data_IF_796584653210
#
_entry.id   IF_796584653210
#
_cell.length_a   1.000
_cell.length_b   1.000
_cell.length_c   1.000
_cell.angle_alpha   90.00
_cell.angle_beta   90.00
_cell.angle_gamma   90.00
#
_symmetry.space_group_name_H-M   'P 1'
#
loop_
_entity.id
_entity.type
_entity.pdbx_description
1 polymer ?
#
# COMPACT_ATOMS: atom_id res chain seq x y z
N UNK A 1 -12.20 15.16 16.30
CA UNK A 1 -10.74 15.68 15.75
C UNK A 1 -11.21 15.57 13.98
N UNK A 2 -10.38 16.01 13.24
CA UNK A 2 -10.92 16.13 11.26
C UNK A 2 -9.78 15.26 10.76
N UNK A 3 -9.96 13.93 10.07
CA UNK A 3 -9.14 13.53 9.49
C UNK A 3 -8.74 14.26 8.10
N UNK A 4 -7.34 15.07 8.20
CA UNK A 4 -6.79 15.64 7.21
C UNK A 4 -5.86 14.69 5.58
N UNK A 5 -5.59 13.63 6.31
CA UNK A 5 -5.00 12.76 5.80
C UNK A 5 -5.55 11.42 5.60
N UNK A 6 -6.08 10.96 3.73
CA UNK A 6 -6.21 9.01 4.17
C UNK A 6 -4.85 8.60 2.99
N UNK A 7 -4.34 7.94 3.79
CA UNK A 7 -2.94 7.38 2.76
C UNK A 7 -3.53 5.71 2.32
N UNK A 8 -4.57 5.22 2.40
CA UNK A 8 -4.64 4.23 1.90
C UNK A 8 -6.30 4.11 0.87
N UNK A 9 -6.24 3.98 -0.22
CA UNK A 9 -7.28 4.23 -0.87
C UNK A 9 -7.07 3.55 -1.92
N UNK A 10 -7.82 3.02 -3.10
CA UNK A 10 -7.95 1.93 -3.87
C UNK A 10 -8.82 2.56 -4.85
N UNK A 11 -8.56 2.85 -6.60
CA UNK A 11 -9.26 3.07 -7.63
C UNK A 11 -9.82 1.79 -8.13
N UNK A 12 -10.51 1.87 -9.41
CA UNK A 12 -10.65 0.37 -10.08
C UNK A 12 -9.50 -0.34 -11.03
N UNK A 13 -8.62 0.70 -10.84
CA UNK A 13 -7.29 -0.24 -11.35
C UNK A 13 -6.21 -1.17 -9.93
N UNK A 14 -7.26 -1.06 -9.13
CA UNK A 14 -6.81 -2.51 -8.04
C UNK A 14 -7.56 -3.93 -8.83
N UNK A 15 -8.70 -3.79 -9.62
CA UNK A 15 -8.70 -5.34 -9.92
C UNK A 15 -10.24 -5.54 -9.28
N UNK A 16 -10.71 -4.93 -7.89
CA UNK A 16 -11.44 -5.41 -7.32
C UNK A 16 -12.22 -4.79 -6.19
N UNK A 17 -13.39 -4.98 -6.06
CA UNK A 17 -14.60 -4.41 -5.00
C UNK A 17 -14.68 -2.99 -5.33
N UNK A 18 -13.72 -2.00 -5.76
CA UNK A 18 -14.37 -0.94 -6.21
C UNK A 18 -14.64 -0.19 -7.93
N UNK A 19 -15.40 0.71 -8.11
CA UNK A 19 -15.64 0.76 -9.20
C UNK A 19 -15.13 2.49 -9.50
N UNK A 20 -14.34 3.11 -8.47
CA UNK A 20 -14.15 4.69 -8.34
C UNK A 20 -13.25 4.61 -9.13
N UNK A 21 -13.31 6.12 -9.68
CA UNK A 21 -11.90 6.59 -10.52
C UNK A 21 -10.94 7.57 -9.62
N UNK A 22 -9.47 7.85 -9.69
CA UNK A 22 -8.86 8.57 -9.70
C UNK A 22 -9.54 10.13 -8.97
N UNK A 23 -10.71 10.25 -10.40
CA UNK A 23 -11.52 11.34 -10.15
C UNK A 23 -12.79 11.38 -9.03
N UNK A 24 -13.23 10.63 -9.41
CA UNK A 24 -14.04 10.24 -8.02
C UNK A 24 -13.37 10.51 -7.02
N UNK A 25 -12.52 9.54 -6.47
CA UNK A 25 -12.10 9.33 -4.83
C UNK A 25 -11.90 10.91 -4.92
N UNK A 26 -10.79 11.50 -5.29
CA UNK A 26 -10.07 13.09 -4.97
C UNK A 26 -11.53 13.79 -4.91
N UNK A 27 -12.37 13.88 -5.58
CA UNK A 27 -13.69 14.96 -5.61
C UNK A 27 -14.05 14.49 -3.81
N UNK A 28 -14.86 13.29 -3.96
CA UNK A 28 -15.33 12.97 -2.53
C UNK A 28 -13.94 13.35 -1.37
N UNK A 29 -12.88 13.13 -0.95
CA UNK A 29 -12.07 13.47 -0.24
C UNK A 29 -12.10 15.06 -0.48
N UNK A 30 -12.08 16.05 -1.33
CA UNK A 30 -12.57 17.61 -1.47
C UNK A 30 -13.64 17.27 -0.65
N UNK A 31 -14.96 17.16 -0.67
CA UNK A 31 -16.32 17.21 -0.55
C UNK A 31 -16.03 17.05 1.82
N UNK A 32 -14.85 15.74 1.81
CA UNK A 32 -14.63 15.63 3.12
C UNK A 32 -13.73 16.50 3.79
N UNK A 33 -13.19 17.59 3.04
CA UNK A 33 -12.14 18.46 3.50
C UNK A 33 -10.86 17.86 3.88
N UNK A 34 -10.34 16.64 3.13
CA UNK A 34 -8.91 16.09 3.23
C UNK A 34 -8.10 16.95 2.53
N UNK A 35 -6.65 17.29 3.11
CA UNK A 35 -5.61 18.15 2.67
C UNK A 35 -5.00 16.89 1.67
N UNK A 36 -5.20 15.90 1.80
CA UNK A 36 -3.75 14.66 1.47
C UNK A 36 -4.69 13.55 1.01
N UNK A 37 -4.48 12.80 -0.11
CA UNK A 37 -4.89 11.14 -0.21
C UNK A 37 -4.30 10.62 -1.58
N UNK A 38 -4.13 9.68 -0.44
CA UNK A 38 -2.88 8.70 -0.84
C UNK A 38 -3.75 7.88 -2.01
N UNK A 39 -3.02 7.62 -3.55
CA UNK A 39 -3.81 6.15 -4.32
C UNK A 39 -2.63 5.00 -4.11
N UNK A 40 -3.28 4.24 -3.55
CA UNK A 40 -2.37 2.96 -3.35
C UNK A 40 -3.03 1.57 -3.70
N UNK A 41 -3.27 1.87 -5.01
CA UNK A 41 -3.94 0.60 -6.00
C UNK A 41 -2.73 -0.26 -5.80
N UNK A 42 -3.40 -1.79 -5.60
CA UNK A 42 -2.71 -3.25 -5.60
C UNK A 42 -1.65 -3.21 -6.88
N UNK A 43 -0.91 -3.72 -5.75
CA UNK A 43 0.65 -4.07 -6.97
C UNK A 43 -0.05 -5.27 -7.72
N UNK A 44 0.83 -5.73 -8.49
CA UNK A 44 0.72 -6.60 -10.14
C UNK A 44 0.36 -8.26 -9.70
N UNK A 45 1.00 -8.68 -8.67
CA UNK A 45 0.46 -10.20 -8.02
C UNK A 45 -0.66 -10.00 -7.33
N UNK A 46 -1.91 -8.90 -7.14
CA UNK A 46 -2.82 -9.08 -6.89
C UNK A 46 -4.03 -9.38 -8.50
N UNK A 47 -4.47 -10.41 -7.92
CA UNK A 47 -5.42 -10.67 -9.32
C UNK A 47 -6.27 -10.17 -9.82
N UNK A 48 -6.52 -9.19 -10.83
CA UNK A 48 -6.99 -8.56 -11.75
C UNK A 48 -6.44 -6.80 -11.05
N UNK A 49 -5.19 -6.87 -10.67
CA UNK A 49 -4.72 -5.65 -10.83
C UNK A 49 -4.15 -4.80 -11.68
N UNK A 50 -3.66 -3.80 -11.62
CA UNK A 50 -2.82 -3.15 -12.64
C UNK A 50 -1.25 -3.87 -12.88
N UNK A 51 -0.84 -3.65 -14.05
CA UNK A 51 0.48 -4.05 -14.51
C UNK A 51 1.19 -2.36 -14.12
N UNK A 52 2.78 -3.01 -13.85
CA UNK A 52 3.86 -2.44 -13.55
C UNK A 52 4.09 -1.06 -14.49
N UNK A 53 3.17 -1.09 -15.57
CA UNK A 53 3.44 -0.01 -16.17
C UNK A 53 2.15 1.00 -15.87
N UNK A 54 1.17 0.80 -15.30
CA UNK A 54 0.30 1.71 -14.57
C UNK A 54 1.41 2.33 -13.51
N UNK A 55 2.14 1.52 -12.98
CA UNK A 55 2.69 2.31 -11.43
C UNK A 55 3.64 3.30 -11.93
N UNK A 56 4.44 2.82 -13.49
CA UNK A 56 5.35 3.53 -14.11
C UNK A 56 4.71 5.08 -14.33
N UNK A 57 3.49 4.80 -15.00
CA UNK A 57 2.75 5.85 -15.20
C UNK A 57 2.06 6.91 -14.18
N UNK A 58 2.16 6.80 -12.99
CA UNK A 58 1.76 7.39 -12.37
C UNK A 58 2.39 8.97 -12.08
N UNK A 59 4.11 8.24 -11.78
CA UNK A 59 4.91 9.95 -11.79
C UNK A 59 4.26 11.15 -12.49
N UNK A 60 3.66 10.96 -14.16
CA UNK A 60 2.94 12.35 -15.12
C UNK A 60 1.82 12.71 -14.83
N UNK A 61 1.11 11.92 -13.41
CA UNK A 61 -0.36 12.40 -13.14
C UNK A 61 -0.24 13.69 -12.52
N UNK A 62 -1.31 14.39 -12.45
CA UNK A 62 -1.68 15.77 -12.06
C UNK A 62 -1.47 15.23 -10.17
N UNK A 63 -0.67 16.01 -9.80
CA UNK A 63 -0.33 16.00 -7.94
C UNK A 63 -1.26 16.83 -7.12
N UNK A 64 -2.38 17.20 -7.90
CA UNK A 64 -3.35 17.76 -6.94
C UNK A 64 -4.56 18.09 -7.60
N UNK A 65 -5.91 17.49 -7.22
CA UNK A 65 -7.20 17.36 -8.22
C UNK A 65 -8.06 18.20 -6.74
N UNK A 66 -8.76 18.98 -6.88
CA UNK A 66 -10.47 19.67 -6.37
C UNK A 66 -9.14 20.45 -5.12
N UNK A 67 -8.36 21.11 -5.49
CA UNK A 67 -7.55 21.29 -4.20
C UNK A 67 -7.26 20.44 -3.07
N UNK A 68 -7.07 19.12 -2.94
CA UNK A 68 -6.66 17.96 -2.48
C UNK A 68 -5.03 17.59 -2.91
N UNK A 69 -3.82 17.25 -2.63
CA UNK A 69 -2.96 16.84 -2.55
C UNK A 69 -2.95 15.58 -3.00
N UNK A 70 -2.70 14.71 -3.84
CA UNK A 70 -2.71 13.74 -4.60
C UNK A 70 -1.11 13.10 -4.53
N UNK A 71 -0.88 11.60 -3.50
CA UNK A 71 -0.04 10.84 -3.28
C UNK A 71 0.14 9.48 -3.95
N UNK A 72 0.83 9.52 -4.73
CA UNK A 72 0.87 8.04 -5.96
C UNK A 72 1.56 7.25 -4.92
N UNK A 73 1.14 6.13 -4.28
CA UNK A 73 1.74 4.68 -4.49
C UNK A 73 1.21 3.58 -4.88
N UNK A 74 1.90 2.68 -4.04
CA UNK A 74 1.35 0.97 -4.08
C UNK A 74 0.77 0.48 -2.98
N UNK A 75 -0.01 -0.17 -2.61
CA UNK A 75 -0.05 -1.32 -2.04
C UNK A 75 0.99 -2.93 -2.56
N UNK A 76 1.59 -2.82 -2.09
CA UNK A 76 2.81 -3.95 -2.40
C UNK A 76 1.92 -4.86 -1.84
N UNK A 77 2.17 -6.37 -2.39
CA UNK A 77 2.12 -7.85 -2.26
C UNK A 77 3.40 -8.21 -0.86
N UNK A 78 3.53 -8.57 0.05
CA UNK A 78 4.61 -9.39 0.47
C UNK A 78 4.66 -10.97 -0.30
N UNK A 79 5.51 -11.23 -1.03
CA UNK A 79 5.35 -12.61 -1.80
C UNK A 79 5.91 -13.54 -0.75
N UNK A 80 6.71 -13.33 0.26
CA UNK A 80 7.11 -14.57 0.56
C UNK A 80 7.79 -13.94 2.51
N UNK A 81 8.68 -15.07 3.33
CA UNK A 81 9.09 -14.68 4.44
C UNK A 81 10.26 -13.91 4.11
N UNK A 82 11.05 -13.99 3.19
CA UNK A 82 12.00 -13.04 2.82
C UNK A 82 11.95 -11.36 2.99
N UNK A 83 10.56 -11.10 2.77
CA UNK A 83 9.90 -9.94 2.37
C UNK A 83 9.81 -9.33 1.26
N UNK A 84 10.04 -10.16 -0.26
CA UNK A 84 10.40 -9.85 -1.24
C UNK A 84 8.71 -9.33 -1.67
N UNK A 85 8.63 -8.36 -2.46
CA UNK A 85 8.02 -7.38 -2.86
C UNK A 85 7.64 -7.86 -3.98
N UNK A 86 6.21 -7.49 -4.81
CA UNK A 86 6.04 -7.53 -6.26
C UNK A 86 6.24 -6.21 -7.07
N UNK A 87 6.50 -5.18 -6.83
CA UNK A 87 7.18 -4.13 -7.58
C UNK A 87 8.73 -4.03 -7.82
N UNK A 88 9.49 -3.71 -8.79
CA UNK A 88 11.12 -3.71 -8.69
C UNK A 88 11.35 -2.07 -7.91
N UNK A 89 12.88 -2.21 -7.62
CA UNK A 89 13.18 -0.98 -7.55
C UNK A 89 13.29 0.29 -8.10
N UNK A 90 13.18 0.16 -9.62
CA UNK A 90 13.19 1.05 -10.86
C UNK A 90 11.54 1.97 -10.88
N UNK A 91 10.39 1.42 -10.12
CA UNK A 91 9.33 1.68 -9.98
C UNK A 91 9.13 2.13 -8.64
N UNK A 92 9.31 1.82 -7.43
CA UNK A 92 9.75 2.30 -5.93
C UNK A 92 10.14 3.17 -5.74
N UNK A 93 10.87 3.77 -6.83
CA UNK A 93 11.29 5.21 -6.96
C UNK A 93 11.19 6.50 -7.16
N UNK A 94 9.97 6.00 -8.24
CA UNK A 94 9.01 7.06 -8.61
C UNK A 94 7.87 7.18 -7.95
N UNK A 95 7.32 6.49 -7.05
CA UNK A 95 6.17 6.79 -5.84
C UNK A 95 6.51 7.31 -4.81
N UNK A 96 5.51 8.05 -4.72
CA UNK A 96 5.62 9.11 -3.67
C UNK A 96 6.11 8.16 -1.89
N UNK A 97 5.21 7.32 -2.05
CA UNK A 97 5.62 5.80 -0.70
C UNK A 97 5.05 4.46 -1.32
N UNK A 98 5.15 3.94 -0.49
CA UNK A 98 4.52 2.39 -0.43
C UNK A 98 3.75 1.77 0.75
N UNK A 99 3.15 1.22 0.61
CA UNK A 99 2.48 0.18 1.69
C UNK A 99 2.70 -1.28 1.40
N UNK A 100 3.19 -2.03 2.57
CA UNK A 100 3.11 -3.61 1.82
C UNK A 100 2.31 -4.30 3.31
N UNK A 101 1.50 -5.46 2.41
CA UNK A 101 0.41 -5.75 3.16
C UNK A 101 0.56 -7.52 2.73
N UNK A 102 -0.26 -8.33 3.40
CA UNK A 102 -0.04 -9.55 3.03
C UNK A 102 -1.64 -10.18 2.63
N UNK A 103 -1.40 -10.65 1.37
CA UNK A 103 -3.15 -10.77 1.00
C UNK A 103 -3.35 -12.64 0.96
N UNK A 104 -4.36 -13.13 1.35
CA UNK A 104 -4.39 -14.72 1.12
C UNK A 104 -4.68 -14.79 -0.69
N UNK A 105 -4.89 -14.14 -1.56
CA UNK A 105 -4.73 -14.17 -3.11
C UNK A 105 -3.16 -14.09 -3.59
N UNK A 106 -2.80 -13.97 -2.11
CA UNK A 106 -1.35 -13.80 -3.22
C UNK A 106 -0.68 -14.59 -2.60
N UNK A 107 -0.17 -14.53 -0.87
CA UNK A 107 0.46 -15.39 -0.37
C UNK A 107 -0.61 -16.47 0.69
N UNK A 108 -0.13 -17.36 0.87
CA UNK A 108 -0.76 -18.38 2.18
C UNK A 108 -0.20 -18.08 3.20
N UNK A 109 -1.35 -18.10 4.38
CA UNK A 109 -0.97 -18.07 5.91
C UNK A 109 -0.01 -18.98 5.88
N UNK A 110 0.60 -18.60 7.00
CA UNK A 110 1.85 -19.58 7.56
C UNK A 110 1.80 -19.88 8.95
N UNK A 111 0.79 -19.56 9.57
CA UNK A 111 0.83 -19.00 11.03
C UNK A 111 1.81 -17.37 11.75
N UNK A 112 1.63 -17.12 12.73
CA UNK A 112 2.26 -15.97 13.31
C UNK A 112 3.70 -15.88 13.31
N UNK A 113 4.47 -17.13 13.52
CA UNK A 113 5.82 -16.56 13.23
C UNK A 113 6.29 -16.15 12.31
N UNK A 114 5.84 -16.71 10.95
CA UNK A 114 6.33 -16.50 9.52
C UNK A 114 5.73 -15.59 8.94
N UNK A 115 4.07 -15.41 9.53
CA UNK A 115 3.21 -14.02 8.64
C UNK A 115 4.17 -13.16 9.57
N UNK A 116 4.67 -12.92 10.82
CA UNK A 116 5.54 -11.61 11.33
C UNK A 116 6.79 -11.79 10.51
N UNK A 117 7.27 -12.50 10.31
CA UNK A 117 8.75 -12.94 9.67
C UNK A 117 8.67 -11.89 8.29
N UNK A 118 7.26 -12.50 7.52
CA UNK A 118 7.22 -11.77 6.68
C UNK A 118 6.97 -10.26 6.24
N UNK A 119 6.39 -9.55 6.92
CA UNK A 119 6.16 -8.33 7.32
C UNK A 119 7.36 -7.88 7.71
N UNK A 120 8.39 -8.16 9.04
CA UNK A 120 9.48 -7.68 9.54
C UNK A 120 10.42 -7.59 8.60
N UNK A 121 10.76 -8.72 7.31
CA UNK A 121 11.69 -8.63 6.25
C UNK A 121 11.48 -7.55 5.80
N UNK A 122 9.84 -7.40 5.27
CA UNK A 122 9.32 -6.60 4.13
C UNK A 122 9.81 -5.29 4.91
N UNK A 123 9.75 -4.33 5.80
CA UNK A 123 9.83 -3.29 6.81
C UNK A 123 11.75 -3.01 6.06
N UNK A 124 12.66 -3.94 6.24
CA UNK A 124 13.64 -3.88 6.04
C UNK A 124 13.53 -2.97 4.32
N UNK A 125 13.23 -3.02 3.22
CA UNK A 125 13.11 -2.60 2.12
C UNK A 125 12.67 -1.07 2.80
N UNK A 126 14.24 -0.56 2.16
CA UNK A 126 14.09 1.24 2.51
C UNK A 126 12.76 1.81 1.60
N UNK A 127 11.92 1.12 0.87
CA UNK A 127 10.75 1.76 -0.36
C UNK A 127 9.72 1.45 0.51
N UNK A 128 9.51 0.62 1.49
CA UNK A 128 8.43 0.40 2.52
C UNK A 128 8.34 1.33 3.30
N UNK A 129 7.55 2.25 3.75
CA UNK A 129 6.95 2.95 4.62
C UNK A 129 5.59 2.77 5.73
N UNK A 130 4.98 1.73 4.48
CA UNK A 130 3.56 1.73 5.67
C UNK A 130 3.35 0.30 5.93
N UNK A 131 3.03 0.01 6.47
CA UNK A 131 2.63 -2.09 6.73
C UNK A 131 0.78 -1.69 6.91
N UNK A 132 -0.14 -1.88 5.69
CA UNK A 132 -1.30 -2.25 5.61
C UNK A 132 -1.70 -3.45 6.39
N UNK A 133 -3.22 -3.13 6.56
CA UNK A 133 -3.68 -4.31 7.92
C UNK A 133 -3.08 -5.16 8.33
N UNK A 134 -1.74 -5.15 9.28
CA UNK A 134 -1.93 -6.00 9.70
C UNK A 134 -2.94 -7.00 10.98
N UNK A 135 -3.67 -6.58 11.24
CA UNK A 135 -4.98 -7.29 12.00
C UNK A 135 -5.92 -8.03 10.91
N UNK A 136 -5.67 -7.83 9.85
CA UNK A 136 -6.48 -8.73 8.97
C UNK A 136 -6.85 -10.49 9.31
N UNK A 137 -7.20 -10.85 9.72
CA UNK A 137 -7.96 -12.13 10.82
C UNK A 137 -7.85 -13.22 10.11
N UNK A 138 -7.52 -12.83 8.12
CA UNK A 138 -6.74 -14.05 7.72
C UNK A 138 -5.21 -14.75 7.97
N UNK A 139 -4.40 -13.58 8.41
CA UNK A 139 -2.91 -13.75 9.12
C UNK A 139 -3.06 -13.54 10.71
N UNK A 140 -2.31 -14.61 11.20
CA UNK A 140 -1.74 -14.29 12.86
C UNK A 140 -0.54 -13.71 12.46
N UNK A 141 -0.16 -12.55 12.94
CA UNK A 141 1.08 -11.62 13.48
C UNK A 141 1.60 -11.25 15.16
N UNK A 142 2.71 -11.16 15.22
CA UNK A 142 3.01 -10.76 16.70
C UNK A 142 3.25 -9.38 16.67
N UNK A 143 2.16 -8.52 17.03
CA UNK A 143 2.44 -6.98 17.15
C UNK A 143 3.39 -6.44 17.52
N UNK A 144 3.79 -7.01 19.09
CA UNK A 144 5.18 -6.27 19.67
C UNK A 144 6.07 -6.31 18.71
N UNK A 145 6.53 -8.06 18.20
CA UNK A 145 7.39 -7.85 17.41
C UNK A 145 7.31 -7.22 16.03
N UNK A 146 6.62 -6.92 15.63
CA UNK A 146 6.29 -5.73 14.58
C UNK A 146 6.26 -4.16 14.90
N UNK A 147 5.85 -3.85 15.75
CA UNK A 147 6.10 -2.88 16.44
C UNK A 147 7.79 -2.24 16.58
N UNK A 148 8.28 -3.65 17.25
CA UNK A 148 9.66 -3.26 17.64
C UNK A 148 10.37 -3.02 16.34
N UNK A 149 10.18 -3.61 15.33
CA UNK A 149 10.61 -3.56 13.87
C UNK A 149 10.72 -2.34 13.19
N UNK A 150 9.55 -2.15 12.99
CA UNK A 150 8.94 -0.55 12.59
C UNK A 150 9.39 0.57 13.32
N UNK A 151 9.66 0.57 14.65
CA UNK A 151 10.90 1.55 15.44
C UNK A 151 12.07 1.58 14.87
N UNK A 152 12.82 -0.10 14.33
CA UNK A 152 14.16 0.53 14.10
C UNK A 152 14.55 1.09 12.60
N UNK A 153 13.10 0.49 11.70
CA UNK A 153 13.11 0.84 9.99
C UNK A 153 12.24 2.03 9.81
N UNK A 154 11.84 2.79 10.90
CA UNK A 154 11.02 4.06 10.46
C UNK A 154 9.66 3.70 9.79
N UNK A 155 9.24 2.72 9.86
CA UNK A 155 7.92 2.15 9.14
C UNK A 155 7.11 2.47 9.61
N UNK A 156 5.53 2.64 8.98
CA UNK A 156 4.43 2.94 10.05
C UNK A 156 3.83 1.69 10.13
#
# INVERSE_FOLDING_TARGET
MKTLIDFHTHTIASGHHTTDTLTTIAEEAAKRGLKYLGVTDHAPKMPGAASESYFMNLKYCDKKLYGVKILYGAELNVLNKAGEVDLPVEILKTLDYSIASLHKDVIRPAGEKLDTEALSNAMKNPFVNIIGHPDDPAFSVNFETLTDEAKKTGTI
#
